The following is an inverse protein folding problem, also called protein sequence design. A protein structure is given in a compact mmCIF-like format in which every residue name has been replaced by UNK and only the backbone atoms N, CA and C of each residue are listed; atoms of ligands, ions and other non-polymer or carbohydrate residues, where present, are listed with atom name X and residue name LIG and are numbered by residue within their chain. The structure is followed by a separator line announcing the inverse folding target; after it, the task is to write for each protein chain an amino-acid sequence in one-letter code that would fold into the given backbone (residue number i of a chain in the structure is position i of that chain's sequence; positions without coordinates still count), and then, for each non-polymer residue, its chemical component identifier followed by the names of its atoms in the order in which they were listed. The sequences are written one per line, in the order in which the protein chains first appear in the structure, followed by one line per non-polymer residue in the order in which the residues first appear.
data_IF_215055056976
#
_entry.id   IF_215055056976
#
_cell.length_a   1.000
_cell.length_b   1.000
_cell.length_c   1.000
_cell.angle_alpha   90.00
_cell.angle_beta   90.00
_cell.angle_gamma   90.00
#
_symmetry.space_group_name_H-M   'P 1'
#
loop_
_entity.id
_entity.type
_entity.pdbx_description
1 polymer ?
#
# COMPACT_ATOMS: atom_id res chain seq x y z
N UNK A 1 2.55 9.26 -17.89
CA UNK A 1 1.98 9.42 -16.67
C UNK A 1 2.13 8.31 -16.01
N UNK A 2 2.35 8.00 -14.67
CA UNK A 2 2.01 6.76 -13.61
C UNK A 2 1.23 7.27 -12.88
N UNK A 3 0.63 5.87 -12.03
CA UNK A 3 0.00 6.16 -11.50
C UNK A 3 0.62 5.37 -9.80
N UNK A 4 0.61 6.69 -8.94
CA UNK A 4 1.30 6.53 -7.74
C UNK A 4 0.71 5.70 -6.71
N UNK A 5 0.95 4.85 -6.43
CA UNK A 5 0.59 3.89 -5.20
C UNK A 5 1.00 4.05 -4.21
N UNK A 6 0.39 3.43 -3.06
CA UNK A 6 1.24 3.68 -1.55
C UNK A 6 0.22 2.33 -0.83
N UNK A 7 1.32 1.60 -0.56
CA UNK A 7 0.84 -0.14 0.48
C UNK A 7 1.55 0.50 1.97
N UNK A 8 0.49 0.04 2.62
CA UNK A 8 0.56 0.84 4.08
C UNK A 8 0.54 -0.59 4.96
N UNK A 9 0.92 -1.13 5.52
CA UNK A 9 0.97 -2.03 7.20
C UNK A 9 1.38 -1.12 8.07
N UNK A 10 1.47 -1.88 9.16
CA UNK A 10 1.73 -1.11 10.68
C UNK A 10 2.86 -0.91 10.99
N UNK A 11 4.14 -1.62 10.66
CA UNK A 11 5.91 -1.27 11.00
C UNK A 11 6.30 -1.10 9.26
N UNK A 12 6.13 -1.44 8.67
CA UNK A 12 6.51 -1.05 7.07
C UNK A 12 7.93 -1.86 7.21
N UNK A 13 7.92 -3.31 8.00
CA UNK A 13 8.85 -4.39 7.37
C UNK A 13 8.96 -4.95 6.89
N UNK A 14 7.04 -6.16 6.75
CA UNK A 14 7.30 -7.17 5.79
C UNK A 14 6.47 -6.94 4.61
N UNK A 15 4.68 -6.80 5.45
CA UNK A 15 3.59 -6.74 3.93
C UNK A 15 3.92 -5.41 3.33
N UNK A 16 3.85 -4.48 3.35
CA UNK A 16 4.14 -3.76 2.14
C UNK A 16 5.15 -3.09 1.76
N UNK A 17 6.70 -3.53 2.64
CA UNK A 17 7.50 -3.65 1.78
C UNK A 17 7.34 -4.38 0.24
N UNK A 18 7.28 -6.15 0.94
CA UNK A 18 6.91 -6.59 -0.41
C UNK A 18 6.09 -6.45 -0.95
N UNK A 19 4.83 -5.46 -1.22
CA UNK A 19 3.95 -5.02 -1.86
C UNK A 19 4.63 -4.02 -2.76
N UNK A 20 5.64 -2.98 -2.23
CA UNK A 20 6.35 -2.03 -3.18
C UNK A 20 7.13 -2.35 -3.76
N UNK A 21 8.16 -3.83 -3.49
CA UNK A 21 9.23 -4.46 -4.43
C UNK A 21 8.39 -5.49 -5.17
N UNK A 22 7.15 -6.10 -5.39
CA UNK A 22 6.99 -6.36 -6.33
C UNK A 22 6.26 -5.60 -7.41
N UNK A 23 5.53 -4.39 -7.29
CA UNK A 23 5.42 -3.66 -8.47
C UNK A 23 6.06 -2.28 -8.90
N UNK A 24 7.79 -2.02 -7.79
CA UNK A 24 8.11 -0.80 -7.52
C UNK A 24 8.87 -0.83 -9.79
N UNK A 25 8.79 -1.39 -10.31
CA UNK A 25 9.45 -1.88 -11.27
C UNK A 25 8.32 -2.03 -12.74
N UNK A 26 7.32 -1.98 -12.38
CA UNK A 26 6.06 -2.32 -13.37
C UNK A 26 5.95 -0.86 -14.09
N UNK A 27 5.79 -0.90 -15.93
CA UNK A 27 5.74 0.11 -16.60
C UNK A 27 4.35 0.89 -16.26
N UNK A 28 4.32 2.00 -16.07
CA UNK A 28 2.76 2.33 -15.76
C UNK A 28 2.52 2.91 -13.78
N UNK A 29 3.28 2.30 -13.27
CA UNK A 29 2.96 2.42 -11.95
C UNK A 29 4.38 2.85 -11.29
N UNK A 30 4.22 3.67 -9.95
CA UNK A 30 5.24 4.19 -8.90
C UNK A 30 4.50 3.38 -7.45
N UNK A 31 5.71 3.13 -6.91
CA UNK A 31 5.14 2.25 -6.11
C UNK A 31 6.18 2.70 -4.48
N UNK A 32 5.60 2.72 -3.55
CA UNK A 32 5.87 3.55 -1.94
C UNK A 32 5.22 2.43 -1.12
N UNK A 33 5.85 2.22 0.29
CA UNK A 33 5.26 1.88 0.99
C UNK A 33 5.42 2.60 2.42
N UNK A 34 4.49 2.13 3.39
CA UNK A 34 4.73 2.88 4.80
C UNK A 34 4.00 2.10 5.92
N UNK A 35 4.40 2.51 7.09
CA UNK A 35 3.30 2.06 8.19
C UNK A 35 2.43 3.00 9.13
N UNK A 36 1.51 2.54 9.73
CA UNK A 36 0.99 3.45 10.53
C UNK A 36 1.97 3.57 12.09
N UNK A 37 2.27 2.45 12.33
CA UNK A 37 3.07 2.78 13.55
C UNK A 37 4.54 3.93 13.83
N UNK A 38 4.19 4.56 14.70
CA UNK A 38 5.05 5.83 14.99
C UNK A 38 6.75 4.75 14.71
N UNK A 39 7.17 3.95 15.33
CA UNK A 39 7.99 2.80 15.22
C UNK A 39 8.20 2.53 13.82
N UNK A 40 7.55 2.57 13.11
CA UNK A 40 7.74 2.10 11.27
C UNK A 40 8.84 2.20 10.50
N UNK A 41 9.56 1.72 10.22
CA UNK A 41 10.83 1.73 9.25
C UNK A 41 10.28 2.87 8.36
N UNK A 42 9.41 3.52 7.64
CA UNK A 42 8.94 4.45 6.80
C UNK A 42 7.53 5.02 7.47
N UNK A 43 7.46 5.77 8.12
CA UNK A 43 5.81 6.21 8.88
C UNK A 43 5.24 7.06 7.43
N UNK A 44 4.11 6.92 7.74
CA UNK A 44 2.83 7.52 6.95
C UNK A 44 3.18 9.14 7.17
N UNK A 45 3.32 9.97 6.27
CA UNK A 45 3.29 11.36 6.30
C UNK A 45 2.31 11.67 5.62
N UNK A 46 1.72 13.12 5.63
CA UNK A 46 0.67 14.18 4.70
C UNK A 46 1.26 14.02 3.54
N UNK A 47 2.51 14.08 3.49
CA UNK A 47 3.55 14.50 1.97
C UNK A 47 3.04 13.00 1.09
N UNK A 48 3.17 11.58 1.79
CA UNK A 48 2.86 10.32 1.46
C UNK A 48 1.41 10.59 0.68
N UNK A 49 0.21 10.63 1.44
CA UNK A 49 -1.02 10.75 1.44
C UNK A 49 -1.21 11.49 0.00
N UNK A 50 -0.95 12.58 0.03
CA UNK A 50 -1.02 13.79 -1.24
C UNK A 50 0.03 13.23 -2.61
N UNK A 51 1.13 12.17 -2.31
CA UNK A 51 1.71 12.14 -3.48
C UNK A 51 1.03 11.11 -4.12
N UNK A 52 0.21 9.80 -3.20
CA UNK A 52 -0.61 8.38 -3.71
C UNK A 52 -2.05 8.96 -4.31
N UNK A 53 -2.30 8.39 -5.68
CA UNK A 53 -2.99 8.58 -6.46
C UNK A 53 -4.48 6.77 -5.92
N UNK A 54 -3.48 6.11 -5.30
CA UNK A 54 -4.04 4.94 -4.73
C UNK A 54 -3.81 4.52 -3.66
N UNK A 55 -4.17 4.14 -2.57
CA UNK A 55 -3.30 3.53 -1.57
C UNK A 55 -4.13 2.26 -1.30
N UNK A 56 -3.53 1.12 -0.49
CA UNK A 56 -3.82 0.05 -0.45
C UNK A 56 -2.98 -0.58 0.96
N UNK A 57 -4.43 -0.83 1.99
CA UNK A 57 -3.71 -1.13 3.19
C UNK A 57 -3.92 -2.67 3.70
N UNK A 58 -3.02 -3.09 4.49
CA UNK A 58 -3.29 -4.92 4.40
C UNK A 58 -4.26 -4.99 5.53
N UNK A 59 -4.91 -4.21 6.40
CA UNK A 59 -5.89 -4.41 7.40
C UNK A 59 -7.00 -3.27 7.77
N UNK A 60 -8.11 -3.56 7.58
CA UNK A 60 -9.22 -2.66 8.72
C UNK A 60 -8.43 -1.59 9.47
N UNK A 61 -8.06 -2.26 10.59
CA UNK A 61 -7.48 -1.32 11.39
C UNK A 61 -6.64 -0.09 10.64
N UNK A 62 -5.15 -0.36 9.90
CA UNK A 62 -4.61 0.74 9.24
C UNK A 62 -5.47 1.86 8.21
N UNK A 63 -6.89 1.27 8.08
CA UNK A 63 -7.50 2.36 6.98
C UNK A 63 -8.12 3.16 8.42
N UNK A 64 -8.78 2.51 9.09
CA UNK A 64 -9.24 3.13 10.46
C UNK A 64 -8.37 4.78 11.12
N UNK A 65 -6.94 4.13 11.22
CA UNK A 65 -6.04 4.69 11.74
C UNK A 65 -5.70 6.18 11.15
N UNK A 66 -5.69 5.67 9.42
CA UNK A 66 -5.10 6.93 8.40
C UNK A 66 -6.49 7.61 8.34
N UNK A 67 -7.65 7.00 8.06
CA UNK A 67 -9.25 7.84 8.64
C UNK A 67 -9.13 8.89 9.43
N UNK A 68 -8.73 8.32 10.68
CA UNK A 68 -8.68 9.17 11.91
C UNK A 68 -7.70 10.25 11.73
N UNK A 69 -6.47 10.01 11.22
CA UNK A 69 -5.71 11.14 11.35
C UNK A 69 -5.30 11.87 10.45
N UNK A 70 -5.70 11.93 9.20
CA UNK A 70 -6.09 12.45 8.01
C UNK A 70 -6.78 12.06 6.87
N UNK A 71 -8.29 12.01 7.54
CA UNK A 71 -9.74 12.14 6.74
C UNK A 71 -9.57 13.08 5.75
N UNK A 72 -8.95 14.80 5.65
CA UNK A 72 -9.46 15.23 4.23
C UNK A 72 -8.44 14.82 3.46
N UNK A 73 -7.48 14.52 3.81
CA UNK A 73 -6.07 13.69 2.50
C UNK A 73 -6.71 12.60 1.74
N UNK A 74 -7.69 11.84 2.71
CA UNK A 74 -8.59 10.63 1.95
C UNK A 74 -9.67 10.86 1.31
N UNK A 75 -10.19 11.58 0.97
CA UNK A 75 -11.52 12.45 0.44
C UNK A 75 -11.64 12.18 -0.97
N UNK A 76 -11.75 11.26 -1.59
CA UNK A 76 -12.08 11.34 -2.80
C UNK A 76 -10.57 10.51 -3.05
N UNK A 77 -9.78 9.93 -2.93
CA UNK A 77 -8.92 9.07 -2.80
C UNK A 77 -9.50 7.32 -2.90
N UNK A 78 -8.95 6.81 -3.62
CA UNK A 78 -9.06 5.58 -3.41
C UNK A 78 -8.53 4.63 -2.21
N UNK A 79 -9.39 4.00 -1.80
CA UNK A 79 -8.75 2.72 -0.76
C UNK A 79 -9.02 1.97 -0.49
N UNK A 80 -8.09 0.83 -0.84
CA UNK A 80 -8.62 -1.06 -0.77
C UNK A 80 -8.22 -1.39 0.50
N UNK A 81 -8.59 -2.26 1.36
CA UNK A 81 -8.22 -3.12 2.14
C UNK A 81 -8.54 -3.98 1.96
N UNK A 82 -7.09 -4.87 2.11
CA UNK A 82 -6.16 -6.05 1.62
C UNK A 82 -7.19 -7.36 1.83
N UNK A 83 -7.26 -6.95 3.57
CA UNK A 83 -7.36 -8.51 4.34
C UNK A 83 -5.67 -9.46 4.35
N UNK A 84 -5.11 -8.92 4.49
CA UNK A 84 -3.79 -9.47 4.21
C UNK A 84 -3.03 -9.79 5.88
N UNK A 85 -3.17 -10.71 7.23
CA UNK A 85 -2.78 -10.62 8.32
C UNK A 85 -1.54 -10.32 8.38
N UNK A 86 -0.34 -9.91 9.35
CA UNK A 86 0.49 -10.23 9.76
C UNK A 86 0.87 -11.38 10.04
N UNK A 87 0.83 -12.13 9.15
CA UNK A 87 1.85 -13.89 9.37
C UNK A 87 2.87 -14.17 8.50
N UNK A 88 3.38 -13.01 7.46
CA UNK A 88 4.24 -13.02 6.43
C UNK A 88 6.01 -12.25 6.70
N UNK A 89 6.90 -13.23 6.54
CA UNK A 89 7.96 -12.45 6.73
C UNK A 89 8.41 -11.51 5.10
N UNK A 90 9.21 -10.52 5.13
CA UNK A 90 9.57 -9.63 3.72
C UNK A 90 9.71 -10.70 2.87
N UNK A 91 8.91 -10.24 1.52
CA UNK A 91 9.43 -11.56 -0.30
C UNK A 91 8.42 -12.98 0.63
N UNK A 92 7.95 -13.11 1.49
CA UNK A 92 7.58 -14.67 1.57
C UNK A 92 6.69 -15.22 0.10
N UNK A 93 6.69 -16.09 -0.34
CA UNK A 93 6.34 -16.59 -1.71
C UNK A 93 4.64 -16.81 -1.94
N UNK A 94 4.32 -16.99 -0.41
CA UNK A 94 2.40 -17.52 -0.49
C UNK A 94 2.09 -15.35 0.11
N UNK A 95 2.34 -14.28 0.93
CA UNK A 95 2.57 -13.58 0.75
C UNK A 95 2.45 -12.35 -0.68
N UNK A 96 3.71 -13.08 -1.54
CA UNK A 96 3.82 -12.39 -2.83
C UNK A 96 2.10 -12.58 -3.77
N UNK A 97 1.34 -13.78 -3.54
CA UNK A 97 0.80 -14.58 -4.27
C UNK A 97 -0.70 -13.72 -3.70
N UNK A 98 -0.33 -13.21 -2.57
CA UNK A 98 -1.82 -12.98 -2.20
C UNK A 98 -2.04 -11.28 -2.60
N UNK A 99 -0.85 -10.90 -2.24
CA UNK A 99 -0.60 -9.46 -2.51
C UNK A 99 -0.88 -9.28 -4.45
N UNK A 100 -0.55 -9.64 -5.04
CA UNK A 100 -0.76 -9.94 -6.69
C UNK A 100 -1.99 -9.96 -6.85
N UNK A 101 -2.84 -11.03 -6.47
CA UNK A 101 -4.03 -11.85 -7.14
C UNK A 101 -4.77 -10.44 -5.71
N UNK A 102 -4.40 -10.00 -5.12
CA UNK A 102 -5.56 -8.66 -4.44
C UNK A 102 -5.46 -7.39 -5.01
N UNK A 103 -4.50 -7.18 -5.58
CA UNK A 103 -4.21 -5.60 -5.76
C UNK A 103 -4.20 -5.90 -7.62
N UNK A 104 -4.03 -7.40 -8.39
CA UNK A 104 -3.66 -6.84 -9.50
C UNK A 104 -4.91 -5.87 -10.44
N UNK A 105 -6.26 -6.57 -9.94
CA UNK A 105 -7.81 -6.01 -10.49
C UNK A 105 -7.93 -4.51 -10.67
N UNK A 106 -7.03 -3.99 -9.73
CA UNK A 106 -7.48 -2.79 -9.10
C UNK A 106 -5.86 -1.90 -10.18
N UNK A 107 -5.07 -2.32 -10.47
CA UNK A 107 -3.89 -2.16 -11.05
C UNK A 107 -3.84 -2.19 -12.32
N UNK A 108 -4.49 -3.27 -12.85
CA UNK A 108 -4.08 -3.66 -14.02
C UNK A 108 -4.66 -3.04 -15.19
N UNK A 109 -5.45 -1.70 -14.90
CA UNK A 109 -5.67 -0.57 -16.50
C UNK A 109 -4.61 0.56 -16.46
N UNK A 110 -3.65 0.40 -15.29
CA UNK A 110 -2.76 1.65 -15.17
C UNK A 110 -1.29 1.14 -15.72
N UNK A 111 -1.23 -0.37 -15.79
CA UNK A 111 0.21 -1.11 -16.17
C UNK A 111 0.12 -1.05 -17.53
N UNK A 112 1.23 -0.31 -18.63
CA UNK A 112 1.57 -0.06 -19.91
C UNK A 112 2.42 -1.46 -20.14
N UNK A 113 2.03 -1.91 -21.58
CA UNK A 113 2.40 -3.09 -22.20
C UNK A 113 3.35 -2.64 -23.04
#
# INVERSE_FOLDING_TARGET
LTMNVLFVCSRNQWRSPTAERIWRRTPGLTARSAGTSRNAIKTVTPELLLWADMIFVMEQKHKNRLVAEHRRLLEHKPLHVLDIPDDYHYMDPELITLLEQSTEPFLAPFIKK
#
